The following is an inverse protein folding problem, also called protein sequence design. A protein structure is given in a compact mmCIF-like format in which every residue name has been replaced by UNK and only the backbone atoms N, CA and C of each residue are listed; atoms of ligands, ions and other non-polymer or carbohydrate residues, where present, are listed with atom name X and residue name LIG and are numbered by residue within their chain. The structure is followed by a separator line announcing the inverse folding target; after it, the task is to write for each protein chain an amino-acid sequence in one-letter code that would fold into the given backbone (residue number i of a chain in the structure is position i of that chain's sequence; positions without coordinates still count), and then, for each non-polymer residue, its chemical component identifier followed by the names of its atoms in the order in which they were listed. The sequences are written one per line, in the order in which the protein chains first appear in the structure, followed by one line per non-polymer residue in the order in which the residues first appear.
data_IF_175781963456
#
_entry.id   IF_175781963456
#
_cell.length_a   1.000
_cell.length_b   1.000
_cell.length_c   1.000
_cell.angle_alpha   90.00
_cell.angle_beta   90.00
_cell.angle_gamma   90.00
#
_symmetry.space_group_name_H-M   'P 1'
#
loop_
_entity.id
_entity.type
_entity.pdbx_description
1 polymer ?
#
# COMPACT_ATOMS: atom_id res chain seq x y z
N UNK A 1 -14.78 10.02 -33.12
CA UNK A 1 -14.14 9.88 -31.97
C UNK A 1 -12.85 9.96 -32.89
N UNK A 2 -11.96 10.65 -31.94
CA UNK A 2 -10.78 10.30 -32.64
C UNK A 2 -10.01 8.99 -32.83
N UNK A 3 -9.40 8.83 -34.00
CA UNK A 3 -8.35 7.51 -33.95
C UNK A 3 -7.78 7.01 -32.97
N UNK A 4 -7.41 7.92 -32.43
CA UNK A 4 -6.07 7.98 -31.19
C UNK A 4 -6.89 7.68 -29.80
N UNK A 5 -8.11 7.38 -29.39
CA UNK A 5 -8.67 6.91 -28.06
C UNK A 5 -8.37 4.89 -27.89
N UNK A 6 -8.65 4.69 -26.82
CA UNK A 6 -8.77 3.81 -26.38
C UNK A 6 -10.41 3.08 -26.01
N UNK A 7 -10.67 2.44 -26.41
CA UNK A 7 -12.03 1.65 -26.01
C UNK A 7 -12.06 0.45 -25.74
N UNK A 8 -12.75 0.42 -24.71
CA UNK A 8 -12.96 -0.86 -23.57
C UNK A 8 -14.13 -1.54 -24.27
N UNK A 9 -13.62 -2.92 -24.52
CA UNK A 9 -15.07 -3.87 -24.48
C UNK A 9 -15.41 -4.27 -23.59
N UNK A 10 -14.40 -5.39 -23.48
CA UNK A 10 -15.11 -6.30 -21.80
C UNK A 10 -13.85 -6.60 -21.25
N UNK A 11 -14.23 -7.12 -20.21
CA UNK A 11 -13.46 -8.12 -19.18
C UNK A 11 -13.65 -9.66 -18.85
N UNK A 12 -12.83 -10.30 -18.68
CA UNK A 12 -12.62 -11.88 -18.47
C UNK A 12 -12.19 -11.68 -17.07
N UNK A 13 -12.72 -12.19 -15.99
CA UNK A 13 -12.04 -12.68 -14.63
C UNK A 13 -11.24 -13.96 -15.20
N UNK A 14 -10.39 -14.32 -14.62
CA UNK A 14 -8.92 -15.34 -14.78
C UNK A 14 -9.24 -15.99 -13.05
N UNK A 15 -8.72 -15.54 -12.33
CA UNK A 15 -8.69 -15.94 -10.58
C UNK A 15 -9.54 -14.73 -9.92
N UNK A 16 -10.72 -15.11 -9.21
CA UNK A 16 -11.23 -14.47 -8.58
C UNK A 16 -10.43 -14.99 -6.73
N UNK A 17 -9.84 -14.63 -6.44
CA UNK A 17 -9.40 -14.94 -5.29
C UNK A 17 -8.61 -13.33 -3.84
N UNK A 18 -8.03 -14.04 -3.27
CA UNK A 18 -7.03 -12.41 -2.67
C UNK A 18 -6.63 -11.31 -3.21
N UNK A 19 -6.28 -12.34 -4.48
CA UNK A 19 -5.37 -11.46 -5.83
C UNK A 19 -6.47 -11.91 -6.91
N UNK A 20 -7.37 -10.52 -7.43
CA UNK A 20 -7.62 -11.21 -8.63
C UNK A 20 -7.03 -10.93 -9.78
N UNK A 21 -6.91 -11.87 -11.06
CA UNK A 21 -6.75 -11.97 -12.17
C UNK A 21 -7.49 -11.88 -13.32
N UNK A 22 -7.60 -10.76 -14.43
CA UNK A 22 -8.07 -10.30 -15.24
C UNK A 22 -7.48 -10.28 -16.84
N UNK A 23 -8.12 -10.49 -17.56
CA UNK A 23 -7.76 -9.92 -19.38
C UNK A 23 -9.04 -8.70 -19.31
N UNK A 24 -8.06 -7.61 -19.56
CA UNK A 24 -9.18 -6.53 -20.50
C UNK A 24 -8.84 -6.67 -21.65
N UNK A 25 -10.03 -6.49 -22.39
CA UNK A 25 -9.75 -6.63 -24.01
C UNK A 25 -10.56 -5.10 -24.45
N UNK A 26 -9.73 -4.64 -25.12
CA UNK A 26 -9.55 -3.61 -26.00
C UNK A 26 -9.44 -2.41 -27.29
N UNK A 27 -10.02 -1.71 -28.12
CA UNK A 27 -9.66 -1.58 -29.39
C UNK A 27 -8.43 -0.16 -29.00
N UNK A 28 -7.74 -0.22 -29.92
CA UNK A 28 -6.74 1.35 -30.36
C UNK A 28 -6.40 1.22 -31.80
N UNK A 29 -6.33 2.58 -32.49
CA UNK A 29 -6.22 2.38 -34.28
C UNK A 29 -6.66 1.15 -34.70
N UNK A 30 -8.49 1.02 -34.10
CA UNK A 30 -9.06 0.02 -35.12
C UNK A 30 -8.32 -1.74 -35.29
N UNK A 31 -7.68 -1.83 -34.17
CA UNK A 31 -7.35 -3.24 -33.76
C UNK A 31 -7.49 -3.42 -32.35
N UNK A 32 -7.85 -4.91 -31.87
CA UNK A 32 -7.97 -5.49 -30.50
C UNK A 32 -6.66 -5.75 -29.99
N UNK A 33 -6.63 -5.20 -28.82
CA UNK A 33 -5.72 -5.52 -27.97
C UNK A 33 -5.98 -6.27 -26.42
N UNK A 34 -5.44 -7.14 -26.14
CA UNK A 34 -5.80 -7.58 -24.45
C UNK A 34 -4.26 -7.76 -23.50
N UNK A 35 -5.36 -7.14 -22.17
CA UNK A 35 -3.91 -6.77 -21.49
C UNK A 35 -4.75 -7.39 -20.00
N UNK A 36 -3.59 -8.45 -19.29
CA UNK A 36 -3.88 -8.53 -18.19
C UNK A 36 -3.64 -8.21 -17.00
N UNK A 37 -4.28 -8.19 -16.23
CA UNK A 37 -4.50 -7.00 -14.98
C UNK A 37 -4.71 -7.40 -13.54
N UNK A 38 -4.23 -6.96 -12.98
CA UNK A 38 -4.64 -7.38 -11.75
C UNK A 38 -5.50 -6.60 -10.56
N UNK A 39 -6.45 -6.99 -10.15
CA UNK A 39 -7.38 -5.98 -9.53
C UNK A 39 -6.90 -6.02 -8.15
N UNK A 40 -6.75 -4.85 -7.89
CA UNK A 40 -6.35 -5.13 -5.87
C UNK A 40 -7.59 -3.60 -5.75
N UNK A 41 -7.76 -3.54 -4.50
CA UNK A 41 -8.40 -2.74 -3.64
C UNK A 41 -7.11 -1.71 -3.05
N UNK A 42 -7.66 -0.48 -3.43
CA UNK A 42 -6.67 0.40 -2.76
C UNK A 42 -6.05 0.49 -1.35
N UNK A 43 -5.13 0.88 -1.34
CA UNK A 43 -4.57 0.61 0.11
C UNK A 43 -3.88 2.01 0.74
N UNK A 44 -3.15 1.97 2.26
CA UNK A 44 -3.02 2.88 2.84
C UNK A 44 -1.75 2.51 3.15
N UNK A 45 -1.09 3.79 3.10
CA UNK A 45 0.87 3.66 3.54
C UNK A 45 0.62 4.40 4.44
N UNK A 46 1.37 4.83 5.56
CA UNK A 46 1.80 5.73 6.84
C UNK A 46 2.93 6.05 7.28
N UNK A 47 3.44 7.06 7.50
CA UNK A 47 4.54 7.61 7.96
C UNK A 47 4.49 8.17 9.34
N UNK A 48 4.54 7.15 10.10
CA UNK A 48 3.94 7.13 11.65
C UNK A 48 5.73 8.32 12.39
N UNK A 49 5.16 9.88 12.79
CA UNK A 49 6.52 10.62 13.31
C UNK A 49 6.69 10.12 14.55
N UNK A 50 7.67 9.59 14.94
CA UNK A 50 7.81 9.94 16.92
C UNK A 50 7.95 11.05 17.33
N UNK A 51 8.86 11.50 16.40
CA UNK A 51 9.46 13.03 16.64
C UNK A 51 9.84 13.96 15.52
N UNK A 52 10.26 14.76 15.15
CA UNK A 52 11.03 15.44 14.30
C UNK A 52 11.50 14.87 13.21
N UNK A 53 12.71 13.95 14.19
CA UNK A 53 13.68 13.81 13.73
C UNK A 53 13.46 11.99 13.59
N UNK A 54 12.57 11.40 14.05
CA UNK A 54 12.58 9.82 13.84
C UNK A 54 11.13 9.83 13.31
N UNK A 55 11.01 8.54 12.58
CA UNK A 55 9.77 7.90 12.53
C UNK A 55 9.73 6.13 12.27
N UNK A 56 8.77 5.53 12.41
CA UNK A 56 8.66 4.39 13.05
C UNK A 56 8.31 3.53 11.78
N UNK A 57 9.21 2.13 11.63
CA UNK A 57 9.21 1.36 10.53
C UNK A 57 8.84 -0.02 10.94
N UNK A 58 8.34 -0.67 10.50
CA UNK A 58 8.08 -2.16 10.32
C UNK A 58 9.06 -2.98 9.03
N UNK A 59 9.22 -3.79 10.13
CA UNK A 59 9.83 -5.32 9.26
C UNK A 59 8.95 -6.34 8.92
N UNK A 60 8.24 -6.92 7.83
CA UNK A 60 8.04 -7.92 7.45
C UNK A 60 8.20 -8.66 6.45
N UNK A 61 8.27 -10.08 6.73
CA UNK A 61 8.04 -11.02 5.60
C UNK A 61 6.96 -11.33 4.65
N UNK A 62 7.84 -10.57 3.49
CA UNK A 62 6.99 -10.68 1.97
C UNK A 62 7.28 -11.75 1.15
N UNK A 63 6.48 -12.66 1.37
CA UNK A 63 6.17 -14.33 0.63
C UNK A 63 6.36 -14.14 -0.89
N UNK A 64 6.16 -12.69 -1.61
CA UNK A 64 6.40 -12.59 -3.11
C UNK A 64 8.18 -12.66 -3.19
N UNK A 65 8.69 -11.95 -2.28
CA UNK A 65 9.98 -11.64 -2.40
C UNK A 65 10.51 -12.68 -1.60
N UNK A 66 10.28 -13.58 -0.74
CA UNK A 66 11.11 -14.67 0.08
C UNK A 66 11.70 -14.25 0.80
N UNK A 67 11.43 -13.10 1.13
CA UNK A 67 12.50 -12.09 2.39
C UNK A 67 11.60 -11.09 3.39
N UNK A 68 12.37 -10.61 4.15
CA UNK A 68 11.67 -9.62 5.08
C UNK A 68 12.06 -8.14 4.49
N UNK A 69 11.17 -7.03 4.44
CA UNK A 69 10.98 -5.95 3.88
C UNK A 69 11.39 -5.13 5.22
N UNK A 70 11.93 -3.92 5.18
CA UNK A 70 11.70 -2.98 5.93
C UNK A 70 10.91 -1.79 5.14
N UNK A 71 9.73 -1.53 5.76
CA UNK A 71 8.11 -0.69 5.17
C UNK A 71 8.33 0.43 6.10
N UNK A 72 7.25 0.91 5.51
CA UNK A 72 6.22 2.08 6.26
C UNK A 72 5.12 1.26 6.81
N UNK A 73 4.53 1.40 7.43
CA UNK A 73 2.81 0.78 7.93
C UNK A 73 2.01 0.78 6.76
N UNK A 74 1.57 -0.11 6.54
CA UNK A 74 0.50 -0.42 4.98
C UNK A 74 -0.12 -1.34 5.24
N UNK A 75 -1.90 -0.94 4.24
CA UNK A 75 -2.65 -2.17 4.37
C UNK A 75 -3.88 -1.73 3.53
N UNK A 76 -4.52 -2.94 2.75
CA UNK A 76 -5.91 -2.20 2.01
C UNK A 76 -7.21 -1.83 2.80
N UNK A 77 -7.66 -0.67 2.14
CA UNK A 77 -9.16 -0.02 2.30
C UNK A 77 -9.94 -1.14 2.10
N UNK A 78 -10.43 -1.82 3.20
CA UNK A 78 -11.74 -2.92 3.46
C UNK A 78 -13.10 -1.87 2.77
N UNK A 79 -14.13 -2.49 2.11
CA UNK A 79 -15.52 -2.48 1.81
C UNK A 79 -15.89 -1.39 2.79
N UNK A 80 -16.04 -0.17 2.08
CA UNK A 80 -17.29 0.90 2.77
C UNK A 80 -16.52 1.39 3.88
N UNK A 81 -14.78 1.20 4.11
CA UNK A 81 -13.88 2.04 4.92
C UNK A 81 -13.23 3.25 4.24
N UNK A 82 -13.45 3.82 4.71
CA UNK A 82 -12.50 5.79 3.72
C UNK A 82 -11.22 5.51 4.29
N UNK A 83 -10.30 6.41 3.39
CA UNK A 83 -8.74 6.22 3.67
C UNK A 83 -7.67 6.60 4.71
N UNK A 84 -8.65 7.46 4.90
CA UNK A 84 -8.22 7.99 6.71
C UNK A 84 -8.39 6.98 7.53
N UNK A 85 -9.77 6.24 7.70
CA UNK A 85 -10.36 4.89 8.89
C UNK A 85 -9.32 3.88 8.39
N UNK A 86 -9.51 3.48 7.15
CA UNK A 86 -7.95 2.59 6.98
C UNK A 86 -7.05 2.78 7.60
N UNK A 87 -5.87 4.02 7.24
CA UNK A 87 -5.21 4.76 7.63
C UNK A 87 -5.06 4.23 9.64
N UNK A 88 -5.93 5.05 9.91
CA UNK A 88 -6.00 4.91 11.75
C UNK A 88 -5.99 3.28 11.77
N UNK A 89 -6.81 2.66 11.34
CA UNK A 89 -6.47 0.86 11.85
C UNK A 89 -5.31 0.41 11.18
N UNK A 90 -5.05 0.79 10.62
CA UNK A 90 -3.71 -0.07 9.74
C UNK A 90 -2.31 0.09 11.13
N UNK A 91 -2.23 1.89 11.36
CA UNK A 91 -1.44 2.14 12.21
C UNK A 91 -1.77 1.67 13.14
N UNK A 92 -2.43 1.58 13.88
CA UNK A 92 -3.02 0.92 15.36
C UNK A 92 -2.50 -0.54 15.32
N UNK A 93 -3.13 -1.88 14.44
CA UNK A 93 -2.83 -2.97 14.50
C UNK A 93 -0.96 -3.07 13.93
N UNK A 94 -0.63 -2.52 12.77
CA UNK A 94 0.78 -3.03 13.06
C UNK A 94 1.60 -2.52 13.59
N UNK A 95 1.28 -1.26 14.81
CA UNK A 95 2.07 -0.30 15.08
C UNK A 95 2.03 -0.42 16.50
N UNK A 96 0.73 -0.51 17.26
CA UNK A 96 -0.13 0.10 18.55
C UNK A 96 0.18 1.31 18.77
N UNK A 97 0.34 2.01 17.47
CA UNK A 97 -0.25 3.99 18.07
C UNK A 97 -1.14 4.14 17.67
N UNK A 98 -1.61 4.86 17.74
CA UNK A 98 -2.95 5.79 17.25
C UNK A 98 -1.68 7.68 17.21
N UNK A 99 -2.41 8.12 16.50
CA UNK A 99 -2.14 9.60 16.17
C UNK A 99 -2.96 10.66 15.47
N UNK A 100 -2.45 11.18 14.68
CA UNK A 100 -3.20 12.63 13.84
C UNK A 100 -2.77 12.45 12.78
N UNK A 101 -3.62 12.27 11.61
CA UNK A 101 -3.15 11.37 10.32
C UNK A 101 -3.24 12.51 9.32
N UNK A 102 -2.69 13.88 8.64
CA UNK A 102 -2.74 14.52 7.48
C UNK A 102 -2.55 13.57 5.99
N UNK A 103 -2.96 13.85 5.50
CA UNK A 103 -3.37 12.99 3.83
C UNK A 103 -1.54 13.62 3.25
N UNK A 104 -1.04 12.80 2.93
CA UNK A 104 0.36 13.28 2.22
C UNK A 104 0.06 13.64 0.69
N UNK A 105 -0.38 12.16 -0.20
CA UNK A 105 -0.64 11.87 -1.46
C UNK A 105 -0.63 11.16 -1.66
N UNK A 106 -1.38 10.36 -3.02
CA UNK A 106 -1.46 9.14 -3.32
C UNK A 106 -0.71 9.21 -5.34
N UNK A 107 -0.58 7.78 -4.96
CA UNK A 107 0.09 7.06 -6.55
C UNK A 107 -0.52 5.53 -6.46
N UNK A 108 -0.39 5.36 -8.06
CA UNK A 108 -0.86 4.05 -8.76
C UNK A 108 0.83 3.31 -7.97
N UNK A 109 1.25 2.08 -7.37
CA UNK A 109 2.23 1.34 -7.09
C UNK A 109 2.84 0.82 -8.71
N UNK A 110 1.99 0.42 -9.64
CA UNK A 110 2.43 -0.57 -10.38
C UNK A 110 1.12 -0.60 -11.75
N UNK A 111 0.91 0.61 -12.02
CA UNK A 111 0.31 0.91 -13.17
C UNK A 111 0.01 -0.20 -14.80
N UNK A 112 0.99 -0.30 -15.14
CA UNK A 112 1.43 -1.15 -15.90
C UNK A 112 0.55 -2.41 -16.07
N UNK A 113 -0.14 -2.89 -14.83
CA UNK A 113 -0.87 -4.24 -15.12
C UNK A 113 -1.83 -4.06 -12.85
N UNK A 114 -1.54 -3.30 -12.60
CA UNK A 114 -2.31 -3.17 -11.51
C UNK A 114 -2.81 -1.83 -11.25
N UNK A 115 -4.17 -2.31 -10.60
CA UNK A 115 -5.13 -1.08 -10.25
C UNK A 115 -4.63 -0.66 -8.62
N UNK A 116 -4.26 -0.94 -8.11
CA UNK A 116 -3.51 -0.41 -6.95
C UNK A 116 -3.59 0.89 -6.93
N UNK A 117 -4.16 1.95 -6.33
CA UNK A 117 -4.06 3.10 -5.75
C UNK A 117 -3.60 3.44 -3.95
N UNK A 118 -2.52 3.67 -3.77
CA UNK A 118 -1.97 3.52 -2.72
C UNK A 118 -2.22 5.37 -2.26
N UNK A 119 -2.81 5.33 -1.09
CA UNK A 119 -2.77 6.51 -0.52
C UNK A 119 -2.17 7.00 0.87
N UNK A 120 -1.23 7.72 0.71
CA UNK A 120 0.42 8.22 1.70
C UNK A 120 -0.63 9.17 2.94
N UNK A 121 -0.26 8.76 4.53
CA UNK A 121 -0.33 10.09 5.43
C UNK A 121 0.62 9.80 6.32
N UNK A 122 0.92 11.30 6.92
CA UNK A 122 1.98 11.03 8.48
C UNK A 122 0.96 11.58 9.11
N UNK A 123 1.30 10.68 10.19
CA UNK A 123 0.85 10.13 11.52
C UNK A 123 1.60 11.03 12.38
N UNK A 124 1.29 11.95 13.14
CA UNK A 124 1.50 12.81 13.94
C UNK A 124 1.22 12.59 15.85
N UNK A 125 2.12 13.06 16.61
CA UNK A 125 1.58 12.95 17.99
C UNK A 125 0.67 11.92 18.16
N UNK A 126 1.65 10.39 18.07
CA UNK A 126 1.80 9.51 18.50
C UNK A 126 1.50 9.25 20.01
N UNK A 127 0.27 8.46 20.28
CA UNK A 127 -0.03 7.88 21.88
C UNK A 127 0.34 6.26 21.52
N UNK A 128 0.85 5.61 22.24
CA UNK A 128 0.93 4.54 22.63
C UNK A 128 -0.38 3.78 23.26
N UNK A 129 -0.79 2.45 22.31
CA UNK A 129 -2.25 1.96 22.92
C UNK A 129 -1.80 0.98 23.49
N UNK A 130 -2.40 0.81 24.90
CA UNK A 130 -2.58 -0.08 26.14
C UNK A 130 -3.07 -1.21 26.03
N UNK A 131 -3.79 -1.20 25.21
CA UNK A 131 -4.46 -2.66 24.31
C UNK A 131 -4.20 -2.85 22.96
N UNK A 132 -3.34 -2.75 22.32
CA UNK A 132 -3.27 -3.08 20.72
C UNK A 132 -4.12 -4.15 20.46
N UNK A 133 -4.58 -3.53 18.94
CA UNK A 133 -4.97 -4.89 18.23
C UNK A 133 -4.38 -5.66 17.79
N UNK A 134 -4.65 -6.89 17.93
CA UNK A 134 -4.30 -8.06 17.02
C UNK A 134 -4.04 -7.69 15.93
N UNK A 135 -2.79 -8.04 16.01
CA UNK A 135 -2.70 -8.45 14.14
C UNK A 135 -2.76 -9.28 13.85
N UNK A 136 -3.32 -10.10 12.43
CA UNK A 136 -3.55 -11.40 11.94
C UNK A 136 -2.76 -12.12 12.31
N UNK A 137 -3.06 -13.71 12.39
CA UNK A 137 -2.09 -15.26 13.02
C UNK A 137 -1.00 -15.25 11.93
N UNK A 138 -0.83 -14.52 10.54
CA UNK A 138 0.27 -14.95 10.11
C UNK A 138 0.91 -13.77 9.37
N UNK A 139 0.64 -12.44 10.07
CA UNK A 139 1.57 -11.40 10.53
C UNK A 139 2.42 -11.40 11.39
N UNK A 140 3.99 -11.57 10.90
CA UNK A 140 4.91 -11.17 12.14
C UNK A 140 5.38 -10.08 11.58
N UNK A 141 4.93 -8.97 12.23
CA UNK A 141 5.58 -7.41 12.22
C UNK A 141 6.52 -7.17 13.15
N UNK A 142 7.79 -6.73 12.84
CA UNK A 142 8.57 -6.05 14.14
C UNK A 142 8.63 -4.53 13.94
N UNK A 143 7.94 -3.47 14.48
CA UNK A 143 8.62 -2.40 15.01
C UNK A 143 10.11 -1.49 15.08
N UNK A 144 10.50 -0.69 14.37
CA UNK A 144 11.66 0.11 14.50
C UNK A 144 11.55 1.60 14.76
N UNK A 145 12.19 1.60 15.49
CA UNK A 145 12.29 3.48 15.65
C UNK A 145 13.62 3.74 14.56
N UNK A 146 13.32 4.80 13.59
CA UNK A 146 14.77 5.00 12.78
C UNK A 146 14.81 6.36 12.54
N UNK A 147 15.93 6.67 12.67
CA UNK A 147 16.26 8.39 12.68
C UNK A 147 15.91 8.62 11.16
N UNK A 148 15.42 9.86 10.65
CA UNK A 148 14.57 10.43 9.43
C UNK A 148 15.98 10.16 8.58
N UNK A 149 17.11 10.68 8.93
CA UNK A 149 18.45 10.99 7.82
C UNK A 149 18.57 9.39 7.32
N UNK A 150 18.81 8.29 8.64
CA UNK A 150 19.36 6.98 8.16
C UNK A 150 17.63 6.56 7.32
N UNK A 151 16.59 6.32 7.47
CA UNK A 151 15.60 6.02 7.11
C UNK A 151 15.69 6.31 5.33
N UNK A 152 16.06 7.98 5.18
CA UNK A 152 16.27 8.52 3.74
C UNK A 152 17.49 7.49 2.85
N UNK A 153 18.80 7.36 3.86
CA UNK A 153 19.90 6.25 3.82
C UNK A 153 19.43 5.89 2.65
N UNK A 154 18.71 5.00 3.67
CA UNK A 154 18.56 3.69 3.78
C UNK A 154 17.53 2.88 2.31
N UNK A 155 16.59 4.10 1.39
CA UNK A 155 16.20 4.39 0.31
C UNK A 155 17.38 4.17 -0.51
N UNK A 156 19.03 4.91 -0.36
CA UNK A 156 19.64 4.75 -1.36
C UNK A 156 20.76 3.59 -1.50
N UNK A 157 20.59 3.24 -0.18
CA UNK A 157 22.07 1.78 -0.10
C UNK A 157 20.72 0.58 -0.37
N UNK A 158 19.63 0.68 -0.51
CA UNK A 158 19.04 -0.72 -1.00
C UNK A 158 18.25 -1.77 -0.04
N UNK A 159 18.34 -0.75 1.43
CA UNK A 159 18.37 -1.68 2.61
C UNK A 159 16.41 -1.16 2.98
N UNK A 160 15.96 -0.27 2.10
CA UNK A 160 14.70 -0.11 2.12
C UNK A 160 14.60 -0.69 0.73
N UNK A 161 13.56 -1.64 -0.02
CA UNK A 161 13.42 -1.79 -1.30
C UNK A 161 11.80 -2.21 -1.34
N UNK A 162 10.92 -1.57 -0.72
CA UNK A 162 9.70 -1.44 -1.24
C UNK A 162 8.96 -0.05 -1.46
#
# INVERSE_FOLDING_TARGET
MSEDSYNFIDKKIIHDGPVKLRIDSFTYRGKTFKKEVVEHNPSVGIIPRISENEILLIKQFRHAVNRYLVEIPAGKIENNELPHEAAKRELAEETGYMGILQPLTKCFLAPSYDTELMHFFVARDLTKLDNPTKMDEDENIITMNVKLKDAISYCYDGTITD
#
